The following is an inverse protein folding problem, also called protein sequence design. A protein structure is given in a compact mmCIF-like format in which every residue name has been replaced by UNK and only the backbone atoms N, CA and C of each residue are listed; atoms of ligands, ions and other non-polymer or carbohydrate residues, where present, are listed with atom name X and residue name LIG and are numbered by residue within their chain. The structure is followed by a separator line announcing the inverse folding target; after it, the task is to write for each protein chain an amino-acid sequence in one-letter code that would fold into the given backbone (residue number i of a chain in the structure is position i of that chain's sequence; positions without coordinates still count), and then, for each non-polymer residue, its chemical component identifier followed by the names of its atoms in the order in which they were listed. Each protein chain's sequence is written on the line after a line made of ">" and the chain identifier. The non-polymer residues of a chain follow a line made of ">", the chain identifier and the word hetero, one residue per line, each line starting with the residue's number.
data_IF_512521451220
#
_entry.id   IF_512521451220
#
_cell.length_a   1.000
_cell.length_b   1.000
_cell.length_c   1.000
_cell.angle_alpha   90.00
_cell.angle_beta   90.00
_cell.angle_gamma   90.00
#
_symmetry.space_group_name_H-M   'P 1'
#
loop_
_entity.id
_entity.type
_entity.pdbx_description
1 polymer ?
#
# COMPACT_ATOMS: atom_id res chain seq x y z
N UNK A 1 20.41 0.19 1.40
CA UNK A 1 20.37 -1.17 2.55
C UNK A 1 19.40 -1.23 3.27
N UNK A 2 19.83 -0.73 4.19
CA UNK A 2 18.54 -0.64 5.62
C UNK A 2 17.02 -0.91 4.91
N UNK A 3 16.53 0.02 3.86
CA UNK A 3 15.11 -0.25 3.56
C UNK A 3 14.94 -1.04 3.00
N UNK A 4 16.04 -1.85 1.82
CA UNK A 4 15.69 -3.11 1.69
C UNK A 4 15.34 -4.71 2.78
N UNK A 5 16.34 -4.23 3.36
CA UNK A 5 15.90 -5.12 4.77
C UNK A 5 14.90 -5.47 5.01
N UNK A 6 14.51 -3.88 5.32
CA UNK A 6 13.01 -4.38 5.73
C UNK A 6 12.21 -4.66 4.86
N UNK A 7 11.73 -4.50 4.21
CA UNK A 7 11.35 -4.72 3.26
C UNK A 7 11.02 -6.61 2.92
N UNK A 8 12.47 -7.00 3.22
CA UNK A 8 12.06 -8.53 2.26
C UNK A 8 11.95 -8.94 4.13
N UNK A 9 12.94 -8.73 5.40
CA UNK A 9 11.73 -9.27 6.46
C UNK A 9 10.52 -9.20 6.79
N UNK A 10 10.10 -7.66 6.39
CA UNK A 10 8.42 -7.66 6.58
C UNK A 10 7.80 -8.51 5.57
N UNK A 11 8.13 -8.52 4.59
CA UNK A 11 7.48 -9.38 3.44
C UNK A 11 7.69 -10.84 3.55
N UNK A 12 8.73 -11.53 4.56
CA UNK A 12 8.62 -12.90 4.98
C UNK A 12 7.49 -13.35 6.19
N UNK A 13 7.65 -12.35 6.97
CA UNK A 13 7.01 -12.18 7.98
C UNK A 13 5.85 -12.27 7.69
N UNK A 14 5.21 -11.57 6.58
CA UNK A 14 3.65 -11.32 5.90
C UNK A 14 3.31 -12.83 5.59
N UNK A 15 4.15 -13.31 4.32
CA UNK A 15 3.87 -14.61 4.07
C UNK A 15 3.70 -15.82 4.74
N UNK A 16 4.51 -15.93 5.99
CA UNK A 16 4.22 -16.99 6.57
C UNK A 16 2.97 -16.69 7.72
N UNK A 17 2.45 -15.22 8.38
CA UNK A 17 1.59 -15.18 8.85
C UNK A 17 0.12 -14.76 8.62
N UNK A 18 -0.36 -16.19 8.39
CA UNK A 18 -1.74 -15.82 8.20
C UNK A 18 -2.93 -14.87 8.77
N UNK A 19 -3.35 -13.89 8.34
CA UNK A 19 -3.69 -12.64 8.96
C UNK A 19 -5.81 -13.24 9.33
N UNK A 20 -6.12 -14.37 8.47
CA UNK A 20 -7.31 -14.66 8.50
C UNK A 20 -7.42 -15.63 9.85
N UNK A 21 -6.85 -16.50 10.39
CA UNK A 21 -6.66 -17.09 11.01
C UNK A 21 -5.77 -16.95 12.71
N UNK A 22 -4.85 -16.19 12.52
CA UNK A 22 -4.46 -15.71 13.95
C UNK A 22 -4.92 -14.22 14.85
N UNK A 23 -5.43 -15.00 15.91
CA UNK A 23 -5.67 -14.40 16.99
C UNK A 23 -4.63 -13.23 17.42
N UNK A 24 -3.35 -13.30 16.82
CA UNK A 24 -2.27 -12.16 17.11
C UNK A 24 -2.00 -11.26 16.60
N UNK A 25 -2.90 -11.29 14.85
CA UNK A 25 -3.08 -10.04 13.92
C UNK A 25 -3.17 -8.70 14.57
N UNK A 26 -2.65 -8.07 13.77
CA UNK A 26 -2.20 -6.35 14.69
C UNK A 26 -3.37 -6.08 13.94
N UNK A 27 -4.62 -5.59 14.65
CA UNK A 27 -6.23 -5.33 14.50
C UNK A 27 -5.99 -3.86 13.96
N UNK A 28 -6.94 -3.15 13.56
CA UNK A 28 -6.17 -1.72 13.23
C UNK A 28 -7.00 -0.95 14.00
N UNK A 29 -5.76 -0.22 15.27
CA UNK A 29 -6.29 0.27 16.19
C UNK A 29 -7.24 1.80 16.09
N UNK A 30 -6.98 2.40 15.09
CA UNK A 30 -7.97 3.16 14.38
C UNK A 30 -9.52 2.52 14.46
N UNK A 31 -9.13 1.96 13.63
CA UNK A 31 -11.16 1.07 13.37
C UNK A 31 -11.33 0.81 14.84
N UNK A 32 -11.05 0.06 15.47
CA UNK A 32 -11.09 -0.14 16.95
C UNK A 32 -11.78 1.18 17.90
N UNK A 33 -11.22 1.85 17.49
CA UNK A 33 -11.35 3.33 18.70
C UNK A 33 -12.48 4.14 17.77
N UNK A 34 -12.68 4.08 16.78
CA UNK A 34 -13.62 5.48 15.73
C UNK A 34 -14.58 5.16 15.37
N UNK A 35 -14.54 3.42 15.07
CA UNK A 35 -15.57 2.85 14.34
C UNK A 35 -15.03 2.76 12.50
N UNK A 36 -14.66 4.16 12.43
CA UNK A 36 -14.58 3.90 10.86
C UNK A 36 -13.30 3.69 10.50
N UNK A 37 -13.03 2.93 8.92
CA UNK A 37 -12.10 2.11 8.30
C UNK A 37 -11.16 3.56 7.40
N UNK A 38 -9.67 3.43 7.76
CA UNK A 38 -9.27 4.15 7.72
C UNK A 38 -8.63 3.95 6.12
N UNK A 39 -7.42 4.52 5.38
CA UNK A 39 -7.08 3.50 4.19
C UNK A 39 -6.55 2.61 4.00
N UNK A 40 -5.67 2.24 5.42
CA UNK A 40 -4.52 1.21 5.50
C UNK A 40 -5.56 0.05 5.98
N UNK A 41 -6.83 0.23 6.35
CA UNK A 41 -7.44 -0.98 6.59
C UNK A 41 -7.66 -2.00 5.69
N UNK A 42 -7.73 -3.39 5.81
CA UNK A 42 -7.12 -4.46 4.90
C UNK A 42 -5.79 -4.58 4.41
N UNK A 43 -4.79 -3.16 4.56
CA UNK A 43 -3.42 -3.87 3.57
C UNK A 43 -2.72 -4.61 3.98
N UNK A 44 -2.70 -5.14 5.39
CA UNK A 44 -1.88 -6.55 6.14
C UNK A 44 -2.89 -7.54 4.93
N UNK A 45 -4.14 -7.99 4.97
CA UNK A 45 -4.89 -9.03 4.33
C UNK A 45 -4.28 -9.10 2.61
N UNK A 46 -4.08 -7.22 2.03
CA UNK A 46 -4.11 -7.36 0.77
C UNK A 46 -2.58 -7.70 0.40
N UNK A 47 -1.58 -7.75 1.29
CA UNK A 47 -0.01 -8.00 0.91
C UNK A 47 0.07 -9.42 0.58
N UNK A 48 -0.96 -9.86 1.99
CA UNK A 48 -0.58 -11.47 2.26
C UNK A 48 -1.24 -12.08 0.79
N UNK A 49 -2.38 -11.92 0.37
CA UNK A 49 -2.84 -12.22 -1.19
C UNK A 49 -1.97 -12.25 -2.30
N UNK A 50 -1.55 -10.89 -1.83
CA UNK A 50 -0.48 -10.34 -3.42
C UNK A 50 1.02 -10.92 -3.19
N UNK A 51 1.29 -11.70 -1.94
CA UNK A 51 2.70 -12.38 -1.55
C UNK A 51 2.24 -13.85 -1.79
N UNK A 52 1.32 -14.26 -2.09
CA UNK A 52 0.72 -15.51 -3.19
C UNK A 52 -0.02 -15.42 -4.47
N UNK A 53 0.55 -14.56 -4.86
CA UNK A 53 -0.14 -14.27 -6.32
C UNK A 53 -1.26 -14.38 -6.13
N UNK A 54 -2.42 -14.42 -5.05
CA UNK A 54 -3.60 -13.91 -5.61
C UNK A 54 -4.19 -12.59 -5.98
N UNK A 55 -3.79 -11.83 -6.90
CA UNK A 55 -3.90 -10.29 -6.82
C UNK A 55 -5.70 -9.98 -7.37
N UNK A 56 -5.99 -10.78 -7.07
CA UNK A 56 -7.72 -9.99 -7.28
C UNK A 56 -8.41 -9.94 -5.90
N UNK A 57 -7.35 -11.73 -4.98
CA UNK A 57 -8.42 -11.28 -4.03
C UNK A 57 -7.65 -9.89 -2.91
N UNK A 58 -6.70 -9.68 -3.25
CA UNK A 58 -6.01 -8.57 -2.31
C UNK A 58 -6.43 -6.94 -2.83
N UNK A 59 -6.99 -7.46 -3.68
CA UNK A 59 -7.31 -5.99 -4.35
C UNK A 59 -8.98 -6.24 -3.83
N UNK A 60 -9.66 -7.12 -3.01
CA UNK A 60 -11.24 -7.07 -2.79
C UNK A 60 -10.55 -6.37 -1.33
N UNK A 61 -9.58 -6.51 -0.34
CA UNK A 61 -9.37 -5.89 0.55
C UNK A 61 -8.53 -4.54 0.49
N UNK A 62 -7.92 -4.00 -0.21
CA UNK A 62 -7.32 -3.19 -0.36
C UNK A 62 -6.75 -2.78 -1.53
N UNK A 63 -8.40 -1.72 -2.52
CA UNK A 63 -7.40 -1.72 -4.25
C UNK A 63 -6.95 -0.53 -4.02
N UNK A 64 -6.65 0.67 -3.54
CA UNK A 64 -5.53 1.66 -3.09
C UNK A 64 -4.00 0.89 -3.07
N UNK A 65 -3.97 0.23 -2.55
CA UNK A 65 -2.87 -0.30 -2.24
C UNK A 65 -2.51 -0.98 -3.55
N UNK A 66 -2.91 -1.83 -4.29
CA UNK A 66 -2.82 -2.76 -5.83
C UNK A 66 -2.57 -1.73 -6.33
N UNK A 67 -2.92 -0.39 -6.44
CA UNK A 67 -2.81 0.81 -7.61
C UNK A 67 -1.77 1.72 -7.01
N UNK A 68 -1.29 1.44 -5.68
CA UNK A 68 0.07 2.08 -5.15
C UNK A 68 1.31 1.32 -5.66
N UNK A 69 1.07 -0.08 -5.47
CA UNK A 69 2.41 -0.67 -5.87
C UNK A 69 3.07 -0.42 -7.11
N UNK A 70 2.72 -0.35 -8.18
CA UNK A 70 3.53 0.35 -9.29
C UNK A 70 4.02 1.41 -9.38
N UNK A 71 3.28 2.50 -8.57
CA UNK A 71 4.12 3.95 -8.37
C UNK A 71 5.18 3.74 -7.14
N UNK A 72 4.80 3.17 -5.89
CA UNK A 72 5.91 3.06 -5.19
C UNK A 72 7.25 2.02 -5.84
N UNK A 73 6.83 1.45 -6.62
CA UNK A 73 8.28 0.36 -7.46
C UNK A 73 8.72 1.55 -8.46
N UNK A 74 7.79 2.25 -8.90
CA UNK A 74 8.18 3.41 -9.88
C UNK A 74 9.19 4.62 -9.06
N UNK A 75 9.17 4.59 -8.09
CA UNK A 75 9.62 5.65 -6.74
C UNK A 75 11.41 4.75 -6.27
N UNK A 76 10.59 3.87 -5.91
CA UNK A 76 11.82 3.32 -5.49
C UNK A 76 13.17 3.18 -6.57
N UNK A 77 12.65 2.45 -8.01
CA UNK A 77 13.67 2.71 -9.20
C UNK A 77 14.42 3.53 -9.05
N UNK A 78 13.35 4.83 -9.44
CA UNK A 78 13.68 6.36 -9.66
C UNK A 78 15.29 6.48 -8.22
N UNK A 79 14.74 6.46 -7.14
CA UNK A 79 15.82 7.09 -5.92
C UNK A 79 17.06 6.01 -6.15
N UNK A 80 16.72 4.73 -6.09
CA UNK A 80 17.60 3.50 -5.99
C UNK A 80 18.79 3.23 -7.24
N UNK A 81 18.48 3.42 -8.23
CA UNK A 81 19.11 2.79 -9.50
C UNK A 81 19.17 4.03 -10.35
N UNK A 82 19.26 5.09 -10.32
CA UNK A 82 20.06 6.37 -10.44
C UNK A 82 19.34 6.37 -11.84
N UNK A 83 17.58 6.11 -11.47
CA UNK A 83 16.70 6.23 -12.76
C UNK A 83 16.16 8.02 -12.49
N UNK A 84 16.59 9.14 -11.76
CA UNK A 84 17.12 10.08 -11.94
C UNK A 84 17.28 10.41 -13.22
N UNK A 85 18.22 10.04 -13.16
CA UNK A 85 19.60 10.56 -13.91
C UNK A 85 19.35 9.58 -15.57
N UNK A 86 18.49 8.64 -15.97
CA UNK A 86 18.24 7.85 -16.79
C UNK A 86 16.94 8.29 -17.26
N UNK A 87 15.68 8.72 -15.92
CA UNK A 87 14.77 9.35 -16.88
C UNK A 87 13.74 10.23 -15.76
N UNK A 88 14.59 11.60 -16.11
CA UNK A 88 14.38 12.80 -15.75
C UNK A 88 13.00 13.49 -15.66
N UNK A 89 12.41 12.90 -16.88
CA UNK A 89 10.70 13.33 -17.21
C UNK A 89 9.57 12.73 -16.01
N UNK A 90 10.48 11.25 -15.85
CA UNK A 90 9.09 10.22 -15.18
C UNK A 90 9.31 10.89 -13.79
N UNK A 91 10.65 10.82 -13.45
CA UNK A 91 10.98 11.27 -11.99
C UNK A 91 10.14 12.62 -11.28
N UNK A 92 10.08 13.64 -12.35
CA UNK A 92 9.80 14.77 -12.26
C UNK A 92 8.05 14.93 -12.06
N UNK A 93 7.36 14.07 -12.68
CA UNK A 93 5.93 13.69 -13.23
C UNK A 93 5.41 13.06 -11.57
N UNK A 94 5.99 11.96 -11.48
CA UNK A 94 5.98 11.40 -10.44
C UNK A 94 6.11 12.28 -8.89
N UNK A 95 7.32 12.78 -9.03
CA UNK A 95 7.41 13.67 -7.75
C UNK A 95 7.17 15.19 -7.70
N UNK A 96 6.12 15.48 -8.87
CA UNK A 96 5.48 17.17 -8.91
C UNK A 96 4.85 16.91 -7.76
N UNK A 97 4.63 18.36 -6.84
CA UNK A 97 3.77 18.39 -6.03
C UNK A 97 2.24 18.28 -6.83
N UNK A 98 1.72 18.43 -7.53
CA UNK A 98 0.49 17.95 -8.51
C UNK A 98 0.27 16.66 -8.47
N UNK A 99 1.09 15.70 -8.65
CA UNK A 99 1.06 14.43 -8.30
C UNK A 99 0.24 14.13 -7.35
N UNK A 100 1.77 14.70 -5.82
CA UNK A 100 1.58 14.46 -4.64
C UNK A 100 -0.33 15.04 -4.17
N UNK A 101 -0.86 15.80 -4.72
CA UNK A 101 -2.01 16.72 -4.44
C UNK A 101 -2.76 15.56 -4.54
N UNK A 102 -3.16 15.27 -6.16
CA UNK A 102 -3.95 14.05 -6.86
C UNK A 102 -3.90 13.26 -6.12
N UNK A 103 -2.71 12.55 -5.79
CA UNK A 103 -2.79 11.32 -4.92
C UNK A 103 -3.68 11.29 -3.71
N UNK A 104 -3.32 12.14 -2.67
CA UNK A 104 -4.13 12.88 -1.68
C UNK A 104 -5.06 12.92 -1.13
N UNK A 105 -5.77 13.62 -2.63
CA UNK A 105 -7.45 13.74 -2.65
C UNK A 105 -7.62 12.39 -3.22
N UNK A 106 -7.39 11.24 -4.09
CA UNK A 106 -7.69 10.28 -4.21
C UNK A 106 -7.75 9.52 -2.97
N UNK A 107 -7.03 9.59 -1.86
CA UNK A 107 -6.81 8.60 -0.75
C UNK A 107 -7.98 9.19 0.12
N UNK A 108 -8.21 10.40 0.21
CA UNK A 108 -9.08 10.78 0.99
C UNK A 108 -10.53 10.82 0.24
N UNK A 109 -10.88 10.83 -0.82
CA UNK A 109 -11.67 10.29 -1.29
C UNK A 109 -12.30 8.91 -0.98
N UNK A 110 -11.15 8.48 -1.11
CA UNK A 110 -11.42 6.30 -1.18
C UNK A 110 -11.56 6.79 0.11
N UNK A 111 -10.89 6.80 1.28
CA UNK A 111 -11.60 7.06 2.64
C UNK A 111 -12.72 7.15 2.79
N UNK A 112 -13.75 8.43 2.42
CA UNK A 112 -14.66 8.50 2.79
C UNK A 112 -15.92 7.78 2.10
N UNK A 113 -15.58 7.25 0.83
CA UNK A 113 -16.39 6.42 -0.09
C UNK A 113 -16.64 4.31 0.85
N UNK A 114 -15.24 4.27 1.22
CA UNK A 114 -15.04 3.19 1.98
C UNK A 114 -15.50 2.96 3.15
N UNK A 115 -15.90 4.45 3.79
CA UNK A 115 -16.55 4.76 5.03
C UNK A 115 -18.57 4.33 4.45
N UNK A 116 -18.84 5.06 3.89
CA UNK A 116 -20.11 5.33 3.50
C UNK A 116 -20.60 3.83 2.80
N UNK A 117 -20.13 3.09 1.97
CA UNK A 117 -20.13 1.76 1.26
C UNK A 117 -19.51 0.35 2.23
N UNK A 118 -18.78 0.90 3.12
CA UNK A 118 -18.75 0.13 3.96
C UNK A 118 -17.57 -1.30 2.90
N UNK A 119 -17.19 -1.25 1.91
CA UNK A 119 -16.48 -1.77 1.58
C UNK A 119 -14.98 -2.13 1.99
#
# INVERSE_FOLDING_TARGET
>A
MVVVIIIIAGSIILYFSDPFNSQLSPKCYFHYLTGYKCVGCGTQRALYNILHLRIFEGFKYNPILIIAIPYIIILFYTEYFNGKYKMPKLYRMISSYKTIYAILIIIFLYSILRNIYNF
#
